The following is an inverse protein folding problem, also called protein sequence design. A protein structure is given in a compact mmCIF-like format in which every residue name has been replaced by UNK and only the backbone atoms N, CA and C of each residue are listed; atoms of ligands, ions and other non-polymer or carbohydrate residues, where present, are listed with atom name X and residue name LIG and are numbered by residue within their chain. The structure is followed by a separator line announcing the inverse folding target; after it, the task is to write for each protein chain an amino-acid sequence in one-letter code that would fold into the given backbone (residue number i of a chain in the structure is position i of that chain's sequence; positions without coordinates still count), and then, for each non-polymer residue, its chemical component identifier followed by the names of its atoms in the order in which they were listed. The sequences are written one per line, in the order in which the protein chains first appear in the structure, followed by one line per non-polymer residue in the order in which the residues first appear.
data_IF_954503845354
#
_entry.id   IF_954503845354
#
_cell.length_a   1.000
_cell.length_b   1.000
_cell.length_c   1.000
_cell.angle_alpha   90.00
_cell.angle_beta   90.00
_cell.angle_gamma   90.00
#
_symmetry.space_group_name_H-M   'P 1'
#
loop_
_entity.id
_entity.type
_entity.pdbx_description
1 polymer ?
#
# COMPACT_ATOMS: atom_id res chain seq x y z
N UNK A 1 -43.58 -96.76 -50.95
CA UNK A 1 -42.68 -97.94 -50.48
C UNK A 1 -42.39 -97.82 -48.91
N UNK A 2 -42.44 -98.16 -48.16
CA UNK A 2 -41.62 -98.65 -47.18
C UNK A 2 -41.66 -97.60 -45.94
N UNK A 3 -42.14 -97.15 -45.06
CA UNK A 3 -42.00 -97.45 -43.27
C UNK A 3 -40.52 -97.70 -42.96
N UNK A 4 -40.61 -97.33 -41.41
CA UNK A 4 -39.99 -97.29 -40.05
C UNK A 4 -38.57 -97.90 -39.95
N UNK A 5 -37.82 -97.54 -38.97
CA UNK A 5 -38.30 -97.30 -37.41
C UNK A 5 -37.17 -96.77 -37.20
N UNK A 6 -36.96 -95.75 -35.70
CA UNK A 6 -36.39 -95.75 -34.24
C UNK A 6 -35.22 -97.07 -34.18
N UNK A 7 -34.44 -96.34 -33.17
CA UNK A 7 -33.43 -97.17 -32.46
C UNK A 7 -31.97 -96.68 -31.85
N UNK A 8 -31.90 -96.20 -30.73
CA UNK A 8 -30.83 -96.13 -29.83
C UNK A 8 -29.47 -97.39 -29.60
N UNK A 9 -28.45 -97.10 -29.68
CA UNK A 9 -27.38 -97.99 -28.70
C UNK A 9 -26.45 -97.04 -28.52
N UNK A 10 -25.82 -96.97 -27.43
CA UNK A 10 -24.44 -97.24 -26.79
C UNK A 10 -23.20 -97.20 -27.24
N UNK A 11 -22.20 -96.48 -27.42
CA UNK A 11 -20.74 -97.35 -26.78
C UNK A 11 -20.18 -96.14 -26.37
N UNK A 12 -19.32 -96.34 -25.31
CA UNK A 12 -17.99 -95.81 -25.02
C UNK A 12 -16.77 -96.76 -25.19
N UNK A 13 -15.46 -96.44 -25.02
CA UNK A 13 -15.00 -95.15 -25.01
C UNK A 13 -13.59 -95.12 -25.85
N UNK A 14 -12.94 -94.09 -25.76
CA UNK A 14 -11.38 -93.58 -25.93
C UNK A 14 -10.96 -92.22 -25.69
N UNK A 15 -10.40 -91.75 -24.42
CA UNK A 15 -9.41 -90.90 -24.98
C UNK A 15 -8.52 -89.97 -25.83
N UNK A 16 -8.05 -88.96 -25.74
CA UNK A 16 -6.66 -88.10 -25.37
C UNK A 16 -7.28 -86.91 -24.72
N UNK A 17 -6.36 -86.11 -23.88
CA UNK A 17 -6.14 -85.27 -23.40
C UNK A 17 -6.15 -83.78 -24.75
N UNK A 18 -6.74 -83.03 -23.95
CA UNK A 18 -6.65 -81.30 -24.60
C UNK A 18 -6.74 -80.44 -23.08
N UNK A 19 -5.77 -79.42 -23.21
CA UNK A 19 -5.03 -78.93 -22.17
C UNK A 19 -5.77 -77.65 -21.74
N UNK A 20 -6.50 -77.79 -20.39
CA UNK A 20 -7.05 -76.39 -19.94
C UNK A 20 -6.19 -75.30 -19.91
N UNK A 21 -6.02 -74.22 -20.71
CA UNK A 21 -5.07 -73.16 -20.01
C UNK A 21 -6.05 -72.06 -19.01
N UNK A 22 -5.77 -72.60 -17.72
CA UNK A 22 -6.08 -71.48 -16.27
C UNK A 22 -5.56 -70.16 -16.97
N UNK A 23 -6.35 -69.18 -17.71
CA UNK A 23 -5.23 -68.10 -17.19
C UNK A 23 -6.35 -67.41 -16.00
N UNK A 24 -4.86 -67.53 -14.88
CA UNK A 24 -4.50 -66.86 -13.79
C UNK A 24 -4.55 -65.08 -14.24
N UNK A 25 -6.08 -64.70 -14.45
CA UNK A 25 -5.78 -63.29 -14.27
C UNK A 25 -5.46 -62.75 -12.80
N UNK A 26 -4.15 -61.96 -12.57
CA UNK A 26 -3.99 -61.38 -11.40
C UNK A 26 -4.09 -59.77 -11.33
N UNK A 27 -5.40 -59.71 -10.59
CA UNK A 27 -5.73 -58.56 -10.18
C UNK A 27 -5.23 -57.55 -8.92
N UNK A 28 -3.73 -57.01 -9.85
CA UNK A 28 -3.49 -56.29 -8.92
C UNK A 28 -4.43 -54.56 -9.21
N UNK A 29 -4.64 -54.34 -8.12
CA UNK A 29 -5.67 -53.39 -7.85
C UNK A 29 -4.43 -52.09 -7.44
N UNK A 30 -3.77 -51.67 -8.18
CA UNK A 30 -3.00 -50.65 -8.17
C UNK A 30 -4.03 -49.31 -7.98
N UNK A 31 -4.04 -48.81 -6.63
CA UNK A 31 -4.70 -48.04 -6.17
C UNK A 31 -3.52 -46.75 -7.14
N UNK A 32 -4.51 -45.61 -8.08
CA UNK A 32 -3.95 -44.43 -8.69
C UNK A 32 -3.66 -43.16 -7.86
N UNK A 33 -2.60 -43.57 -7.22
CA UNK A 33 -2.10 -42.62 -6.45
C UNK A 33 -2.12 -41.11 -7.15
N UNK A 34 -2.95 -40.03 -6.83
CA UNK A 34 -3.08 -39.28 -7.63
C UNK A 34 -1.61 -38.41 -6.75
N UNK A 35 -1.13 -38.50 -7.51
CA UNK A 35 0.20 -37.61 -8.02
C UNK A 35 0.22 -36.51 -7.27
N UNK A 36 0.26 -35.65 -6.05
CA UNK A 36 -0.14 -34.33 -5.58
C UNK A 36 0.85 -33.62 -6.54
N UNK A 37 0.18 -32.98 -7.74
CA UNK A 37 0.55 -31.79 -8.35
C UNK A 37 1.34 -31.05 -7.64
N UNK A 38 2.87 -30.82 -7.55
CA UNK A 38 3.47 -29.57 -6.49
C UNK A 38 3.08 -28.49 -7.37
N UNK A 39 1.31 -27.69 -6.70
CA UNK A 39 0.82 -26.94 -6.78
C UNK A 39 2.49 -25.65 -6.28
N UNK A 40 2.64 -25.20 -7.24
CA UNK A 40 3.96 -23.71 -7.03
C UNK A 40 2.98 -22.97 -5.98
N UNK A 41 3.53 -22.61 -4.93
CA UNK A 41 2.43 -21.35 -4.20
C UNK A 41 2.39 -20.44 -5.25
N UNK A 42 1.10 -19.47 -5.09
CA UNK A 42 0.78 -18.80 -5.93
C UNK A 42 1.87 -17.28 -5.92
N UNK A 43 1.97 -16.37 -7.16
CA UNK A 43 2.90 -15.63 -7.04
C UNK A 43 3.09 -14.18 -6.15
N UNK A 44 3.25 -14.57 -4.91
CA UNK A 44 2.88 -13.15 -3.79
C UNK A 44 3.61 -12.35 -4.26
N UNK A 45 3.70 -10.97 -4.24
CA UNK A 45 4.22 -9.53 -4.54
C UNK A 45 5.76 -9.92 -3.65
N UNK A 46 6.06 -9.36 -4.61
CA UNK A 46 8.23 -9.40 -3.82
C UNK A 46 8.23 -8.34 -2.86
N UNK A 47 8.85 -8.77 -1.39
CA UNK A 47 9.33 -8.72 -0.22
C UNK A 47 7.33 -8.66 0.51
N UNK A 48 6.59 -9.43 -0.24
CA UNK A 48 5.58 -9.90 1.13
C UNK A 48 5.31 -10.94 1.98
N UNK A 49 5.87 -10.84 3.35
CA UNK A 49 5.98 -11.48 4.55
C UNK A 49 4.86 -11.48 5.62
N UNK A 50 4.59 -12.27 6.34
CA UNK A 50 3.66 -12.79 7.33
C UNK A 50 4.45 -12.41 8.47
N UNK A 51 4.39 -11.00 9.89
CA UNK A 51 5.03 -10.82 10.06
C UNK A 51 5.02 -11.83 11.77
N UNK A 52 5.96 -12.23 12.33
CA UNK A 52 5.75 -13.27 13.11
C UNK A 52 5.30 -12.83 14.35
N UNK A 53 4.00 -13.83 15.07
CA UNK A 53 2.39 -13.14 16.60
C UNK A 53 3.66 -12.63 17.15
N UNK A 54 3.13 -11.45 17.41
CA UNK A 54 4.21 -10.09 18.72
C UNK A 54 2.89 -10.16 19.67
N UNK A 55 2.91 -9.50 20.91
CA UNK A 55 1.85 -9.17 21.48
C UNK A 55 1.46 -7.74 21.11
N UNK A 56 0.04 -7.41 21.50
CA UNK A 56 -0.21 -5.93 21.12
C UNK A 56 0.60 -5.11 21.51
N UNK A 57 0.71 -3.64 20.69
CA UNK A 57 1.52 -2.33 21.63
C UNK A 57 0.41 -2.21 22.30
N UNK A 58 0.66 -1.41 23.55
CA UNK A 58 -0.26 -0.25 24.01
C UNK A 58 -0.64 0.57 23.42
N UNK A 59 -1.44 1.92 23.51
CA UNK A 59 -2.15 3.10 22.53
C UNK A 59 -0.83 3.66 22.19
N UNK A 60 -0.78 4.45 21.39
CA UNK A 60 -0.14 5.41 21.45
C UNK A 60 -0.11 6.62 21.85
N UNK A 61 0.59 6.69 23.47
CA UNK A 61 0.56 7.77 23.97
C UNK A 61 1.46 9.12 23.42
N UNK A 62 2.29 8.79 22.37
CA UNK A 62 3.89 9.63 22.16
C UNK A 62 3.33 10.73 21.82
N UNK A 63 1.84 11.10 21.33
CA UNK A 63 1.46 12.76 21.11
C UNK A 63 0.69 14.01 21.97
N UNK A 64 1.00 12.95 23.62
CA UNK A 64 0.34 13.82 24.55
C UNK A 64 1.55 14.48 24.86
N UNK A 65 2.52 14.33 24.84
CA UNK A 65 3.74 15.31 25.49
C UNK A 65 4.45 16.19 23.99
N UNK A 66 3.91 16.54 22.83
CA UNK A 66 4.18 17.47 22.00
C UNK A 66 3.08 17.26 20.50
N UNK A 67 3.66 18.90 20.22
CA UNK A 67 3.03 19.15 18.83
C UNK A 67 3.41 18.42 17.97
N UNK A 68 3.00 17.61 17.47
CA UNK A 68 3.96 16.92 16.21
C UNK A 68 3.29 18.06 15.24
N UNK A 69 2.41 19.04 15.18
CA UNK A 69 1.64 19.23 13.55
C UNK A 69 2.59 21.12 13.71
N UNK A 70 2.89 21.94 14.74
CA UNK A 70 3.34 23.51 14.63
C UNK A 70 4.57 23.13 14.23
N UNK A 71 4.76 23.97 12.99
CA UNK A 71 6.11 23.69 11.94
C UNK A 71 6.20 25.16 12.59
N UNK A 72 7.70 25.83 11.38
CA UNK A 72 8.29 27.43 11.24
C UNK A 72 7.76 28.30 10.21
N UNK A 73 7.29 29.34 10.87
CA UNK A 73 6.77 30.20 10.18
C UNK A 73 7.80 30.00 8.92
N UNK A 74 6.70 30.77 7.92
CA UNK A 74 7.37 31.51 6.63
C UNK A 74 8.64 32.52 6.80
N UNK A 75 9.36 32.81 5.83
CA UNK A 75 10.48 34.09 5.98
C UNK A 75 9.31 35.04 5.26
N UNK A 76 9.20 36.23 6.21
CA UNK A 76 8.89 37.38 6.10
C UNK A 76 9.26 38.27 4.45
N UNK A 77 10.69 37.87 3.66
CA UNK A 77 10.68 38.68 3.09
C UNK A 77 11.23 37.62 1.75
N UNK A 78 11.01 37.69 0.68
CA UNK A 78 11.27 37.03 -0.53
C UNK A 78 12.78 36.88 -0.62
N UNK A 79 13.75 37.80 -0.24
CA UNK A 79 15.26 37.45 -0.54
C UNK A 79 15.65 36.51 0.56
N UNK A 80 15.28 36.71 1.80
CA UNK A 80 15.17 35.29 2.67
C UNK A 80 14.96 34.15 1.92
N UNK A 81 14.10 33.86 1.23
CA UNK A 81 13.22 32.58 1.31
C UNK A 81 13.66 32.28 -0.10
N UNK A 82 14.30 32.92 -0.93
CA UNK A 82 15.39 33.36 -2.10
C UNK A 82 16.90 32.12 -1.56
N UNK A 83 17.41 32.85 -0.43
CA UNK A 83 18.50 32.49 -0.19
C UNK A 83 18.58 31.21 0.39
N UNK A 84 17.46 30.91 1.28
CA UNK A 84 17.55 29.41 1.79
C UNK A 84 17.62 28.60 0.90
N UNK A 85 17.07 28.55 -0.25
CA UNK A 85 17.10 27.64 -1.54
C UNK A 85 18.20 27.57 -2.49
N UNK A 86 19.23 28.70 -2.19
CA UNK A 86 20.28 29.04 -3.69
C UNK A 86 21.04 27.47 -3.71
N UNK A 87 21.01 26.73 -2.82
CA UNK A 87 22.02 25.43 -3.14
C UNK A 87 21.11 24.71 -3.70
N UNK A 88 19.53 24.35 -4.05
CA UNK A 88 18.40 24.06 -4.83
C UNK A 88 18.65 24.16 -6.35
N UNK A 89 18.38 25.50 -6.38
CA UNK A 89 18.64 26.75 -7.21
C UNK A 89 19.78 26.39 -8.39
N UNK A 90 21.15 26.22 -7.42
CA UNK A 90 22.68 25.91 -8.19
C UNK A 90 22.44 24.51 -8.51
N UNK A 91 22.02 23.62 -8.05
CA UNK A 91 22.20 22.31 -8.61
C UNK A 91 20.64 22.18 -9.69
N UNK A 92 20.14 23.09 -10.08
CA UNK A 92 19.46 23.22 -11.23
C UNK A 92 18.28 22.38 -11.03
N UNK A 93 17.58 21.56 -9.77
CA UNK A 93 16.63 20.81 -10.00
C UNK A 93 16.34 20.27 -8.16
N UNK A 94 15.24 19.95 -8.12
CA UNK A 94 14.79 19.80 -6.56
C UNK A 94 14.29 18.43 -6.22
N UNK A 95 15.08 17.69 -5.50
CA UNK A 95 15.32 16.05 -5.59
C UNK A 95 14.51 15.69 -4.87
N UNK A 96 12.95 14.88 -5.18
CA UNK A 96 12.34 14.88 -4.42
C UNK A 96 12.08 12.73 -4.07
N UNK A 97 11.76 12.76 -2.51
CA UNK A 97 11.57 11.47 -2.33
C UNK A 97 9.88 11.09 -2.28
N UNK A 98 9.86 9.87 -3.02
CA UNK A 98 8.64 9.82 -3.44
C UNK A 98 8.35 8.18 -4.21
N UNK A 99 7.39 7.33 -4.42
CA UNK A 99 7.52 6.22 -5.13
C UNK A 99 6.40 6.05 -6.44
N UNK A 100 6.00 5.48 -6.76
CA UNK A 100 4.68 5.34 -7.87
C UNK A 100 4.11 4.13 -7.43
N UNK A 101 3.49 3.83 -6.39
CA UNK A 101 2.80 2.79 -5.80
C UNK A 101 1.58 3.16 -5.12
N UNK A 102 1.36 4.35 -5.16
CA UNK A 102 0.73 4.85 -4.37
C UNK A 102 -0.92 5.73 -5.76
N UNK A 103 -1.32 5.26 -6.05
CA UNK A 103 -2.37 5.92 -6.95
C UNK A 103 -2.83 7.28 -5.96
N UNK A 104 -3.48 7.92 -7.32
CA UNK A 104 -3.64 9.26 -6.92
C UNK A 104 -2.58 10.31 -6.29
N UNK A 105 -1.70 9.55 -5.38
CA UNK A 105 -1.04 10.61 -5.28
C UNK A 105 0.78 10.50 -5.57
N UNK A 106 1.13 9.78 -5.33
CA UNK A 106 2.89 9.37 -6.25
C UNK A 106 2.30 8.15 -7.33
N UNK A 107 2.18 7.55 -8.55
CA UNK A 107 2.21 6.63 -9.76
C UNK A 107 2.10 7.10 -10.83
N UNK A 108 2.54 5.86 -11.56
CA UNK A 108 3.03 6.41 -13.09
C UNK A 108 1.39 6.28 -13.89
N UNK A 109 1.31 7.37 -14.38
CA UNK A 109 -0.39 7.14 -15.48
C UNK A 109 0.19 6.21 -16.27
N UNK A 110 -0.55 5.31 -16.98
CA UNK A 110 -0.29 4.44 -17.68
C UNK A 110 -0.70 4.21 -18.76
N UNK A 111 -1.11 5.88 -19.16
CA UNK A 111 -1.29 6.30 -20.58
C UNK A 111 -0.50 7.51 -21.19
N UNK A 112 0.32 8.84 -20.11
CA UNK A 112 1.36 9.27 -20.60
C UNK A 112 2.32 8.64 -20.54
N UNK A 113 2.93 7.80 -18.88
CA UNK A 113 4.18 7.36 -18.82
C UNK A 113 4.25 8.30 -17.55
N UNK A 114 3.63 9.24 -17.20
CA UNK A 114 4.68 10.12 -16.70
C UNK A 114 4.11 9.79 -14.77
N UNK A 115 5.20 10.30 -13.88
CA UNK A 115 4.95 10.36 -12.64
C UNK A 115 3.91 11.16 -12.33
N UNK A 116 2.67 10.94 -11.48
CA UNK A 116 1.56 11.81 -11.15
C UNK A 116 0.86 11.55 -10.28
N UNK A 117 -0.29 12.70 -9.33
CA UNK A 117 -0.77 12.75 -8.50
C UNK A 117 -0.61 13.61 -7.57
N UNK A 118 -1.27 13.58 -6.14
CA UNK A 118 -1.19 14.82 -5.67
C UNK A 118 0.20 15.06 -4.70
N UNK A 119 0.72 14.24 -4.56
CA UNK A 119 2.03 14.63 -3.86
C UNK A 119 2.86 15.09 -4.53
N UNK A 120 2.87 14.63 -6.12
CA UNK A 120 3.98 15.06 -7.18
C UNK A 120 3.23 16.46 -7.78
N UNK A 121 2.23 16.44 -7.74
CA UNK A 121 2.23 18.41 -7.40
C UNK A 121 2.03 19.01 -6.82
N UNK A 122 2.05 19.01 -5.33
CA UNK A 122 2.58 19.42 -4.36
C UNK A 122 3.90 19.91 -4.37
N UNK A 123 4.97 18.76 -4.55
CA UNK A 123 6.02 18.90 -5.04
C UNK A 123 6.74 19.99 -6.22
N UNK A 124 5.73 19.79 -7.14
CA UNK A 124 5.57 20.72 -8.28
C UNK A 124 5.43 22.12 -8.04
N UNK A 125 4.90 22.41 -7.12
CA UNK A 125 4.67 23.55 -6.82
C UNK A 125 5.61 24.33 -5.79
N UNK A 126 6.20 23.87 -4.50
CA UNK A 126 7.59 24.03 -4.34
C UNK A 126 8.73 23.99 -5.56
N UNK A 127 8.85 23.34 -6.42
CA UNK A 127 9.71 23.38 -7.76
C UNK A 127 9.17 24.76 -8.00
N UNK A 128 8.00 24.92 -8.99
CA UNK A 128 7.56 26.38 -9.16
C UNK A 128 8.08 27.63 -8.18
N UNK A 129 7.73 27.76 -6.91
CA UNK A 129 8.72 28.68 -6.17
C UNK A 129 10.11 29.01 -6.11
N UNK A 130 11.09 27.91 -6.59
CA UNK A 130 12.68 27.48 -6.59
C UNK A 130 12.86 28.31 -8.43
N UNK A 131 12.05 27.86 -8.68
CA UNK A 131 12.65 28.01 -10.24
C UNK A 131 11.69 28.64 -11.19
N UNK A 132 10.35 29.07 -11.02
CA UNK A 132 9.85 29.89 -11.67
C UNK A 132 8.86 28.92 -12.23
N UNK A 133 8.82 27.48 -12.27
CA UNK A 133 7.99 26.37 -13.06
C UNK A 133 8.30 25.13 -12.74
N UNK A 134 7.17 24.10 -12.25
CA UNK A 134 7.33 22.71 -11.66
C UNK A 134 7.79 21.98 -12.42
N UNK A 135 8.71 21.78 -13.17
CA UNK A 135 9.18 20.47 -13.96
C UNK A 135 10.98 20.59 -14.01
N UNK A 136 11.46 21.25 -12.67
CA UNK A 136 12.35 21.23 -12.32
C UNK A 136 12.51 20.44 -11.21
N UNK A 137 12.41 19.01 -11.44
CA UNK A 137 12.03 17.96 -10.57
C UNK A 137 12.69 16.52 -10.86
N UNK A 138 13.91 16.20 -10.07
CA UNK A 138 14.57 14.97 -10.56
C UNK A 138 13.59 13.70 -8.82
N UNK A 139 12.90 12.68 -9.22
CA UNK A 139 12.20 11.86 -8.26
C UNK A 139 13.40 10.71 -7.46
N UNK A 140 13.82 10.58 -6.40
CA UNK A 140 14.27 9.38 -5.99
C UNK A 140 13.40 8.21 -5.45
N UNK A 141 12.94 7.56 -5.61
CA UNK A 141 11.84 6.23 -5.82
C UNK A 141 12.36 5.84 -4.44
N UNK A 142 11.98 5.95 -3.19
CA UNK A 142 11.60 5.32 -1.91
C UNK A 142 10.57 4.95 -1.32
N UNK A 143 10.65 3.57 -0.67
CA UNK A 143 9.72 2.91 -0.03
C UNK A 143 9.18 3.49 1.62
N UNK A 144 8.50 3.94 1.86
CA UNK A 144 7.86 3.84 3.01
C UNK A 144 8.80 4.20 4.31
N UNK A 145 9.09 2.99 4.47
CA UNK A 145 10.16 2.47 5.11
C UNK A 145 11.68 3.55 4.98
N UNK A 146 12.06 4.09 3.95
CA UNK A 146 13.53 4.37 3.35
C UNK A 146 13.50 6.21 3.30
N UNK A 147 11.81 7.09 3.97
CA UNK A 147 11.50 8.05 4.03
C UNK A 147 12.37 9.06 5.08
N UNK A 148 12.42 8.52 5.71
CA UNK A 148 13.86 9.35 7.28
C UNK A 148 14.92 9.31 6.63
N UNK A 149 15.91 7.94 6.46
CA UNK A 149 16.64 7.56 6.02
C UNK A 149 17.38 8.06 5.24
N UNK A 150 17.11 7.97 3.65
CA UNK A 150 17.02 9.31 2.76
C UNK A 150 17.22 10.63 3.35
N UNK A 151 15.99 11.19 4.06
CA UNK A 151 16.13 12.45 4.83
C UNK A 151 17.72 13.04 5.97
N UNK A 152 17.66 11.90 6.69
CA UNK A 152 18.89 12.06 7.21
C UNK A 152 20.40 11.74 6.46
N UNK A 153 20.41 11.23 5.55
CA UNK A 153 21.29 11.08 4.79
C UNK A 153 21.14 11.89 3.76
N UNK A 154 20.33 12.82 3.19
CA UNK A 154 20.79 14.33 2.53
C UNK A 154 20.27 13.82 1.03
N UNK A 155 19.56 12.74 0.51
CA UNK A 155 19.72 11.82 -0.66
C UNK A 155 18.74 12.61 -1.36
N UNK A 156 17.77 13.54 -1.29
CA UNK A 156 16.57 14.30 -1.29
C UNK A 156 16.99 15.52 -0.89
N UNK A 157 16.18 16.47 -1.17
CA UNK A 157 15.68 17.86 -0.93
C UNK A 157 14.38 17.96 0.21
N UNK A 158 13.29 16.59 -0.05
CA UNK A 158 11.85 16.88 0.45
C UNK A 158 11.53 15.89 -0.15
N UNK A 159 10.77 14.98 0.84
CA UNK A 159 9.98 13.89 0.70
C UNK A 159 8.58 14.09 0.77
N UNK A 160 7.88 13.88 0.17
CA UNK A 160 6.35 14.22 -0.43
C UNK A 160 5.72 12.85 -1.56
N UNK A 161 5.39 12.06 0.11
CA UNK A 161 5.19 10.81 0.31
C UNK A 161 4.30 10.23 1.45
N UNK A 162 2.90 11.30 1.04
CA UNK A 162 1.87 10.77 2.54
C UNK A 162 2.51 10.68 3.63
N UNK A 163 3.34 11.72 3.84
CA UNK A 163 3.91 11.44 5.36
C UNK A 163 3.73 11.73 6.51
N UNK A 164 3.01 10.85 7.40
CA UNK A 164 2.11 11.66 8.41
C UNK A 164 3.01 12.19 9.42
N UNK A 165 2.84 13.01 9.86
CA UNK A 165 3.92 13.99 10.88
C UNK A 165 3.54 13.19 12.58
N UNK A 166 4.58 13.10 12.85
CA UNK A 166 4.62 12.05 14.34
C UNK A 166 5.71 12.50 14.98
N UNK A 167 5.86 12.87 16.45
CA UNK A 167 6.19 13.09 17.14
C UNK A 167 8.15 12.19 17.13
N UNK A 168 7.72 11.08 17.56
CA UNK A 168 8.82 10.49 16.77
C UNK A 168 9.46 10.01 15.36
N UNK A 169 9.03 10.96 14.48
CA UNK A 169 10.16 11.44 13.32
C UNK A 169 10.57 12.71 13.42
N UNK A 170 9.76 13.61 14.17
CA UNK A 170 10.50 14.85 14.23
C UNK A 170 11.62 14.64 14.96
N UNK A 171 11.95 13.91 15.89
CA UNK A 171 13.21 13.56 16.75
C UNK A 171 14.44 13.52 15.32
N UNK A 172 14.00 13.37 14.49
CA UNK A 172 15.14 12.48 13.54
C UNK A 172 15.10 13.47 11.90
N UNK A 173 13.78 14.09 11.76
CA UNK A 173 13.78 15.24 10.36
C UNK A 173 12.68 15.85 10.80
N UNK A 174 12.68 17.17 10.31
CA UNK A 174 11.86 18.61 10.13
C UNK A 174 10.71 18.32 8.89
N UNK A 175 9.47 18.57 9.71
CA UNK A 175 8.51 18.64 8.85
C UNK A 175 7.88 20.46 8.28
N UNK A 176 7.17 20.39 7.15
CA UNK A 176 6.68 21.59 7.10
C UNK A 176 5.03 21.47 7.76
N UNK A 177 4.25 22.43 7.58
CA UNK A 177 2.82 22.62 7.96
C UNK A 177 1.72 21.52 7.14
N UNK A 178 0.76 21.17 7.97
CA UNK A 178 -0.44 19.91 7.08
C UNK A 178 -0.36 20.17 6.30
N UNK A 179 -0.35 19.57 4.50
CA UNK A 179 -0.82 20.06 3.65
C UNK A 179 -2.12 18.99 3.13
N UNK A 180 -2.26 18.00 3.91
CA UNK A 180 -3.43 17.43 3.65
C UNK A 180 -3.14 16.21 5.28
N UNK A 181 -4.62 16.67 5.29
CA UNK A 181 -5.40 15.76 6.23
C UNK A 181 -5.71 14.34 6.32
N UNK A 182 -5.69 13.07 6.51
CA UNK A 182 -6.04 12.05 6.44
C UNK A 182 -6.97 11.13 7.96
N UNK A 183 -7.52 10.37 7.72
CA UNK A 183 -7.89 9.31 8.59
C UNK A 183 -7.42 7.84 7.93
N UNK A 184 -6.94 7.11 8.90
CA UNK A 184 -6.36 5.62 8.85
C UNK A 184 -7.91 4.91 8.80
N UNK A 185 -8.16 4.17 7.99
CA UNK A 185 -9.59 3.21 7.61
C UNK A 185 -9.47 1.96 7.39
N UNK A 186 -10.24 0.95 7.13
CA UNK A 186 -9.94 -0.37 6.75
C UNK A 186 -10.68 -0.52 5.25
N UNK A 187 -10.00 -1.37 4.02
CA UNK A 187 -10.35 -1.25 3.26
C UNK A 187 -10.59 -2.88 3.04
N UNK A 188 -11.50 -3.45 2.61
CA UNK A 188 -11.85 -5.06 2.28
C UNK A 188 -12.92 -4.96 1.01
N UNK A 189 -12.88 -6.21 0.56
CA UNK A 189 -14.07 -6.58 -0.73
C UNK A 189 -15.36 -6.31 -0.07
N UNK A 190 -16.59 -5.63 -0.69
CA UNK A 190 -17.92 -5.77 -0.44
C UNK A 190 -18.58 -6.93 -0.46
N UNK A 191 -17.59 -7.99 -0.30
CA UNK A 191 -18.46 -9.37 0.18
C UNK A 191 -17.87 -9.69 1.44
N UNK A 192 -17.02 -9.17 1.56
CA UNK A 192 -16.61 -9.54 3.55
C UNK A 192 -16.97 -8.44 4.57
N UNK A 193 -18.01 -9.39 5.75
CA UNK A 193 -18.46 -9.21 7.01
C UNK A 193 -17.53 -8.48 7.90
N UNK A 194 -16.41 -7.78 7.57
CA UNK A 194 -15.34 -7.16 7.64
C UNK A 194 -16.07 -5.30 7.84
N UNK A 195 -16.90 -4.90 9.06
CA UNK A 195 -17.06 -3.77 9.21
C UNK A 195 -16.93 -2.41 9.87
N UNK A 196 -15.93 -2.97 11.31
CA UNK A 196 -14.71 -2.66 12.21
C UNK A 196 -13.50 -2.74 12.40
N UNK A 197 -12.61 -2.51 13.69
CA UNK A 197 -11.74 -2.48 13.76
C UNK A 197 -11.33 -4.10 15.05
N UNK A 198 -12.62 -4.62 15.31
CA UNK A 198 -12.67 -6.27 15.99
C UNK A 198 -12.71 -7.10 15.41
N UNK A 199 -13.12 -6.72 14.11
CA UNK A 199 -13.48 -8.11 13.05
C UNK A 199 -11.94 -8.09 12.49
N UNK A 200 -11.10 -7.28 12.59
CA UNK A 200 -9.63 -7.58 12.13
C UNK A 200 -9.04 -8.99 12.96
N UNK A 201 -9.41 -8.86 13.95
CA UNK A 201 -8.46 -10.11 14.87
C UNK A 201 -8.52 -11.34 14.34
N UNK A 202 -7.66 -11.97 13.99
CA UNK A 202 -7.52 -13.34 13.41
C UNK A 202 -7.31 -13.45 12.03
N UNK A 203 -7.35 -12.26 11.24
CA UNK A 203 -7.87 -11.89 9.65
C UNK A 203 -5.96 -11.45 9.03
N UNK A 204 -5.93 -11.81 8.07
CA UNK A 204 -4.99 -11.44 7.46
C UNK A 204 -5.26 -9.95 6.89
N UNK A 205 -4.21 -9.38 7.99
CA UNK A 205 -4.50 -7.58 7.71
C UNK A 205 -3.02 -6.81 6.81
N UNK A 206 -3.41 -6.52 5.41
CA UNK A 206 -1.76 -6.09 5.18
C UNK A 206 -1.39 -4.62 5.21
N UNK A 207 -0.36 -4.43 5.50
CA UNK A 207 0.36 -3.04 5.52
C UNK A 207 1.53 -2.94 5.20
N UNK A 208 2.14 -1.58 4.60
CA UNK A 208 3.39 -1.51 3.79
C UNK A 208 4.15 -1.08 4.86
N UNK A 209 5.47 -1.71 4.80
CA UNK A 209 6.49 -1.31 6.27
C UNK A 209 6.75 -0.14 6.29
N UNK A 210 7.32 0.44 7.80
CA UNK A 210 7.40 1.77 7.44
C UNK A 210 6.40 2.57 8.21
N UNK A 211 5.48 2.15 8.56
CA UNK A 211 3.96 3.04 8.03
C UNK A 211 3.09 3.41 9.89
N UNK A 212 2.86 4.59 10.04
CA UNK A 212 1.99 4.63 11.21
C UNK A 212 0.81 3.20 10.80
N UNK A 213 0.29 2.97 9.89
CA UNK A 213 -0.95 2.01 10.04
C UNK A 213 -0.60 0.57 10.80
N UNK A 214 0.79 0.17 10.51
CA UNK A 214 1.34 -1.02 11.40
C UNK A 214 1.53 -0.45 12.51
N UNK A 215 1.91 0.43 13.17
CA UNK A 215 1.39 0.76 14.20
C UNK A 215 0.67 0.52 15.16
N UNK A 216 -0.69 1.08 14.60
CA UNK A 216 -1.82 0.95 14.50
C UNK A 216 -2.09 -0.08 14.99
N UNK A 217 -2.10 -0.92 13.57
CA UNK A 217 -2.74 -2.34 13.59
C UNK A 217 -2.08 -2.90 14.68
N UNK A 218 -0.86 -2.85 14.89
CA UNK A 218 -0.16 -3.65 16.11
C UNK A 218 -0.73 -3.22 17.97
N UNK A 219 -1.62 -2.49 17.56
CA UNK A 219 -2.31 -2.61 19.02
C UNK A 219 -3.79 -3.01 19.03
N UNK A 220 -4.13 -3.63 17.94
CA UNK A 220 -5.51 -4.27 18.32
C UNK A 220 -5.32 -5.39 19.07
N UNK A 221 -6.50 -6.57 20.01
CA UNK A 221 -6.50 -7.26 20.27
C UNK A 221 -7.78 -7.65 20.21
N UNK A 222 -8.08 -9.11 20.34
CA UNK A 222 -6.50 -10.20 19.45
C UNK A 222 -6.17 -9.30 18.18
N UNK A 223 -4.78 -9.59 18.62
CA UNK A 223 -3.67 -9.70 17.12
C UNK A 223 -4.66 -10.03 15.71
N UNK A 224 -4.57 -9.04 14.75
CA UNK A 224 -4.57 -9.65 13.52
C UNK A 224 -3.37 -10.26 13.04
N UNK A 225 -3.39 -11.47 12.05
CA UNK A 225 -2.48 -11.92 10.92
C UNK A 225 -1.98 -10.79 10.36
N UNK A 226 -0.80 -10.22 10.58
CA UNK A 226 -0.24 -8.86 9.73
C UNK A 226 0.22 -9.57 8.57
N UNK A 227 0.70 -8.83 7.39
CA UNK A 227 1.42 -9.16 6.71
C UNK A 227 1.64 -8.00 6.21
N UNK A 228 2.75 -7.98 5.75
CA UNK A 228 3.79 -6.53 5.57
C UNK A 228 4.32 -6.78 3.89
N UNK A 229 4.57 -5.46 3.73
CA UNK A 229 4.87 -5.47 2.31
C UNK A 229 5.80 -4.31 1.65
N UNK A 230 6.38 -3.85 0.83
CA UNK A 230 6.86 -2.80 0.25
C UNK A 230 5.96 -1.74 0.24
N UNK A 231 5.20 -1.41 -0.68
CA UNK A 231 4.00 -0.68 -1.02
C UNK A 231 2.62 -1.02 -1.04
N UNK A 232 1.34 0.11 -1.35
CA UNK A 232 0.26 -0.23 -0.91
C UNK A 232 -0.27 -0.86 -1.93
N UNK A 233 0.36 -0.76 -3.58
CA UNK A 233 -0.20 -1.40 -4.16
C UNK A 233 -0.09 -2.74 -4.05
N UNK A 234 1.13 -2.93 -3.88
CA UNK A 234 1.19 -4.82 -3.47
C UNK A 234 0.35 -5.33 -1.87
N UNK A 235 -0.53 -4.61 -1.67
CA UNK A 235 -1.53 -4.96 -0.85
C UNK A 235 -2.38 -5.27 -1.69
N UNK A 236 -2.99 -4.19 -2.73
CA UNK A 236 -4.05 -4.41 -3.96
C UNK A 236 -3.74 -5.82 -4.15
N UNK A 237 -2.91 -6.19 -4.64
CA UNK A 237 -2.57 -7.14 -5.44
C UNK A 237 -2.54 -8.11 -4.97
N UNK A 238 -2.03 -8.21 -3.60
CA UNK A 238 -2.58 -9.39 -2.31
C UNK A 238 -4.27 -9.91 -1.90
N UNK A 239 -4.73 -8.86 -2.08
CA UNK A 239 -6.31 -8.50 -1.67
C UNK A 239 -7.05 -9.01 -2.78
N UNK A 240 -6.71 -8.60 -4.30
CA UNK A 240 -6.99 -9.47 -5.42
C UNK A 240 -6.85 -11.18 -5.77
N UNK A 241 -5.22 -11.25 -5.06
CA UNK A 241 -5.22 -13.09 -5.05
C UNK A 241 -5.69 -13.44 -3.67
N UNK A 242 -6.93 -12.90 -2.74
CA UNK A 242 -7.09 -13.60 -1.94
C UNK A 242 -6.26 -14.37 -0.75
N UNK A 243 -4.74 -13.33 -1.00
CA UNK A 243 -4.31 -13.73 -0.17
C UNK A 243 -3.95 -12.72 1.23
N UNK A 244 -4.52 -12.35 1.78
CA UNK A 244 -4.86 -11.34 2.42
C UNK A 244 -6.08 -10.75 2.69
N UNK A 245 -7.43 -10.25 3.77
CA UNK A 245 -8.67 -10.60 4.13
C UNK A 245 -9.11 -8.59 4.25
N UNK A 246 -8.39 -8.11 4.31
CA UNK A 246 -8.08 -6.29 4.60
C UNK A 246 -7.21 -5.85 4.55
N UNK A 247 -7.12 -4.76 4.19
CA UNK A 247 -5.87 -3.04 4.14
C UNK A 247 -6.13 -2.63 4.80
N UNK A 248 -5.76 -1.99 5.70
CA UNK A 248 -5.89 -0.31 6.81
C UNK A 248 -4.55 -0.16 6.62
N UNK A 249 -4.86 1.40 6.00
CA UNK A 249 -4.41 2.49 5.92
C UNK A 249 -4.92 3.53 5.92
N UNK A 250 -4.56 4.81 5.17
CA UNK A 250 -4.94 6.63 5.52
C UNK A 250 -6.35 6.03 4.43
N UNK A 251 -7.36 6.43 4.39
CA UNK A 251 -8.67 6.51 3.73
C UNK A 251 -8.21 7.30 2.34
N UNK A 252 -7.16 8.26 2.14
CA UNK A 252 -6.88 8.57 0.94
C UNK A 252 -5.99 8.02 0.29
N UNK A 253 -5.51 6.90 0.85
CA UNK A 253 -4.74 5.99 -0.21
C UNK A 253 -5.22 4.32 -0.65
N UNK A 254 -6.73 4.68 0.31
CA UNK A 254 -7.18 3.33 0.30
C UNK A 254 -8.48 3.88 -0.84
N UNK A 255 -8.54 5.38 -1.32
CA UNK A 255 -9.46 5.54 -2.42
C UNK A 255 -8.97 5.30 -3.41
N UNK A 256 -7.52 5.51 -3.59
CA UNK A 256 -6.67 4.63 -4.65
C UNK A 256 -7.19 3.68 -5.10
N UNK A 257 -6.48 2.80 -4.06
CA UNK A 257 -7.20 1.21 -4.51
C UNK A 257 -8.23 1.22 -5.04
N UNK A 258 -9.20 1.62 -3.95
CA UNK A 258 -10.92 1.39 -4.95
C UNK A 258 -11.25 2.32 -6.19
N UNK A 259 -10.40 3.27 -6.25
CA UNK A 259 -10.51 3.61 -8.37
C UNK A 259 -9.92 2.75 -8.83
N UNK A 260 -8.80 2.07 -8.28
CA UNK A 260 -8.00 0.28 -9.16
C UNK A 260 -9.31 -0.69 -8.91
N UNK A 261 -9.68 -0.63 -7.92
CA UNK A 261 -10.78 -1.65 -7.63
C UNK A 261 -11.77 -1.65 -7.12
N UNK A 262 -12.61 -1.10 -7.83
CA UNK A 262 -14.21 -0.98 -7.26
C UNK A 262 -14.72 -2.21 -6.81
N UNK A 263 -14.35 -3.02 -6.67
CA UNK A 263 -15.05 -4.24 -6.11
C UNK A 263 -14.68 -3.94 -4.53
N UNK A 264 -13.74 -3.06 -4.48
CA UNK A 264 -13.72 -3.16 -3.07
C UNK A 264 -14.33 -2.06 -2.22
N UNK A 265 -14.52 -1.50 -0.53
CA UNK A 265 -15.02 -0.64 -0.56
C UNK A 265 -14.27 -0.16 0.87
N UNK A 266 -14.52 1.07 1.51
CA UNK A 266 -13.90 1.44 2.95
C UNK A 266 -14.59 1.16 3.96
N UNK A 267 -14.21 0.65 4.73
CA UNK A 267 -15.28 0.33 6.12
C UNK A 267 -14.31 1.00 7.50
N UNK A 268 -15.06 0.61 8.52
CA UNK A 268 -14.61 1.04 9.69
C UNK A 268 -14.65 2.62 10.88
N UNK A 269 -14.89 2.86 11.71
CA UNK A 269 -14.13 3.98 11.80
C UNK A 269 -13.18 4.77 11.77
N UNK A 270 -12.69 6.20 12.02
CA UNK A 270 -11.53 6.71 12.05
C UNK A 270 -10.44 5.79 12.68
N UNK A 271 -9.25 5.37 12.66
CA UNK A 271 -8.95 4.41 13.64
C UNK A 271 -7.49 5.12 14.08
N UNK A 272 -7.09 6.54 13.46
CA UNK A 272 -5.84 7.47 13.78
C UNK A 272 -5.15 8.52 12.81
N UNK A 273 -5.38 9.40 13.22
CA UNK A 273 -5.22 10.67 12.28
C UNK A 273 -3.91 10.29 12.04
N UNK A 274 -3.78 10.94 10.43
CA UNK A 274 -2.93 11.12 9.54
C UNK A 274 -2.53 13.03 8.77
N UNK A 275 -2.08 13.14 9.95
CA UNK A 275 -1.64 14.99 9.05
C UNK A 275 -0.60 14.77 8.26
N UNK A 276 -0.36 14.82 7.17
CA UNK A 276 0.88 14.83 5.86
C UNK A 276 1.51 16.20 6.11
N UNK A 277 2.65 15.70 6.34
CA UNK A 277 3.59 17.14 5.85
C UNK A 277 4.34 16.42 5.27
N UNK A 278 5.48 17.64 4.67
CA UNK A 278 6.90 17.82 3.52
C UNK A 278 8.06 17.44 4.53
N UNK A 279 8.32 15.79 4.60
CA UNK A 279 9.90 15.71 5.05
C UNK A 279 10.93 16.38 4.77
N UNK A 280 11.79 17.21 5.40
CA UNK A 280 12.89 18.15 5.53
C UNK A 280 13.89 17.12 6.22
N UNK A 281 14.84 17.44 6.34
CA UNK A 281 16.04 17.18 6.77
C UNK A 281 15.70 17.82 8.26
N UNK A 282 16.79 17.68 9.12
CA UNK A 282 16.40 17.87 10.54
C UNK A 282 17.00 19.12 10.44
N UNK A 283 18.14 19.61 9.85
CA UNK A 283 19.08 20.55 10.26
C UNK A 283 18.59 21.40 9.20
N UNK A 284 17.93 21.40 7.98
CA UNK A 284 17.25 22.40 7.21
C UNK A 284 16.09 23.20 7.25
N UNK A 285 16.21 23.97 8.54
CA UNK A 285 15.19 24.75 9.07
C UNK A 285 14.71 26.14 7.79
N UNK A 286 15.64 26.52 6.74
CA UNK A 286 15.77 27.24 5.87
C UNK A 286 14.56 26.70 5.06
N UNK A 287 14.59 25.28 4.75
CA UNK A 287 13.62 24.88 3.64
C UNK A 287 12.61 24.49 4.40
N UNK A 288 12.29 24.01 5.86
CA UNK A 288 10.66 24.48 6.00
C UNK A 288 10.32 25.65 6.25
N UNK A 289 10.86 26.54 6.47
CA UNK A 289 10.12 27.48 6.17
C UNK A 289 10.07 28.08 4.79
N UNK A 290 10.49 27.93 3.77
CA UNK A 290 10.88 28.02 2.44
C UNK A 290 9.48 27.53 2.19
N UNK A 291 9.43 26.05 2.47
CA UNK A 291 8.32 25.15 1.60
C UNK A 291 7.04 25.57 2.62
N UNK A 292 7.19 26.17 3.56
CA UNK A 292 5.83 26.60 4.33
C UNK A 292 5.29 27.66 3.88
N UNK A 293 5.85 28.64 3.11
CA UNK A 293 5.77 29.98 2.22
C UNK A 293 5.05 29.00 0.97
N UNK A 294 5.42 28.37 0.21
CA UNK A 294 4.92 27.49 -0.49
C UNK A 294 3.57 27.10 -0.27
N UNK A 295 3.03 26.22 0.81
CA UNK A 295 1.52 26.04 1.58
C UNK A 295 0.46 26.97 1.60
N UNK A 296 1.47 27.87 2.30
CA UNK A 296 0.79 29.16 2.29
C UNK A 296 0.12 29.67 0.77
N UNK A 297 0.83 29.87 0.60
CA UNK A 297 0.68 30.28 -0.92
C UNK A 297 -0.90 29.16 -1.76
N UNK A 298 -0.37 28.31 -2.03
CA UNK A 298 -1.34 27.30 -2.88
C UNK A 298 -2.96 27.33 -1.78
N UNK A 299 -2.64 27.28 -0.85
CA UNK A 299 -3.81 27.51 0.37
C UNK A 299 -4.70 28.50 0.17
N UNK A 300 -4.73 29.25 -0.38
CA UNK A 300 -4.81 31.04 -0.31
C UNK A 300 -4.84 31.90 -2.07
N UNK A 301 -4.28 30.94 -2.90
CA UNK A 301 -4.45 31.44 -4.28
C UNK A 301 -5.35 30.62 -5.22
N UNK A 302 -6.09 29.17 -4.67
CA UNK A 302 -6.85 28.24 -4.86
C UNK A 302 -6.37 27.16 -5.39
N UNK A 303 -5.35 26.86 -5.83
CA UNK A 303 -3.85 25.96 -5.85
C UNK A 303 -4.54 24.63 -5.36
N UNK A 304 -4.64 24.49 -3.79
CA UNK A 304 -4.58 23.45 -3.16
C UNK A 304 -6.03 22.95 -3.27
N UNK A 305 -7.18 23.40 -3.70
CA UNK A 305 -8.57 23.34 -3.80
C UNK A 305 -8.50 22.70 -5.11
N UNK A 306 -7.71 23.42 -6.03
CA UNK A 306 -7.86 22.73 -7.78
C UNK A 306 -6.85 21.20 -7.72
N UNK A 307 -6.17 21.18 -7.24
CA UNK A 307 -5.44 20.16 -6.69
C UNK A 307 -6.42 18.51 -6.04
N UNK A 308 -6.79 19.19 -5.06
CA UNK A 308 -7.94 18.61 -3.99
C UNK A 308 -8.68 18.38 -5.40
N UNK A 309 -9.52 18.57 -5.92
CA UNK A 309 -10.60 17.90 -7.19
C UNK A 309 -10.36 17.50 -7.99
N UNK A 310 -8.81 18.04 -8.41
CA UNK A 310 -8.47 17.02 -9.64
C UNK A 310 -8.30 15.40 -8.98
N UNK A 311 -7.66 14.78 -7.43
CA UNK A 311 -7.09 13.96 -7.42
C UNK A 311 -8.45 12.97 -6.78
N UNK A 312 -8.80 13.80 -5.54
CA UNK A 312 -9.32 13.56 -4.05
C UNK A 312 -11.05 13.23 -4.06
N UNK A 313 -11.56 13.67 -5.21
CA UNK A 313 -13.17 13.94 -5.26
C UNK A 313 -13.90 12.38 -5.03
N UNK A 314 -13.35 11.37 -5.03
CA UNK A 314 -13.71 10.16 -3.87
C UNK A 314 -13.97 10.11 -3.04
N UNK A 315 -13.25 11.12 -2.31
CA UNK A 315 -13.73 10.94 -0.88
C UNK A 315 -14.45 12.35 -0.25
N UNK A 316 -15.16 12.49 -1.49
CA UNK A 316 -16.20 13.56 -1.18
C UNK A 316 -15.81 15.03 -2.08
N UNK A 317 -16.61 16.05 -1.27
CA UNK A 317 -16.15 17.69 -1.55
C UNK A 317 -15.30 18.08 -1.22
N UNK A 318 -14.53 19.01 -1.93
CA UNK A 318 -13.05 19.29 -1.48
C UNK A 318 -13.40 20.46 0.43
N UNK A 319 -12.33 19.81 1.20
CA UNK A 319 -12.91 20.63 2.66
C UNK A 319 -11.88 21.64 2.49
N UNK A 320 -12.15 22.92 3.24
CA UNK A 320 -11.34 23.76 3.37
C UNK A 320 -10.29 23.36 3.53
N UNK A 321 -8.46 23.47 3.20
CA UNK A 321 -7.43 23.23 3.41
C UNK A 321 -7.06 23.37 4.74
N UNK A 322 -5.95 22.56 5.48
CA UNK A 322 -5.51 22.58 6.79
C UNK A 322 -4.90 23.49 7.13
N UNK A 323 -5.72 23.79 8.63
CA UNK A 323 -4.93 25.40 8.79
C UNK A 323 -3.20 25.27 9.38
N UNK A 324 -2.42 25.83 8.96
CA UNK A 324 -1.00 25.55 9.32
C UNK A 324 -0.95 25.96 10.91
N UNK A 325 -0.06 25.42 11.69
CA UNK A 325 0.36 25.58 12.88
C UNK A 325 1.65 26.02 13.11
N UNK A 326 2.40 27.25 13.60
CA UNK A 326 3.82 27.46 13.91
C UNK A 326 4.27 27.78 15.41
N UNK A 327 5.16 27.41 15.71
CA UNK A 327 6.05 27.19 16.70
C UNK A 327 6.48 28.72 17.05
N UNK A 328 6.88 29.24 16.47
CA UNK A 328 7.14 31.00 16.58
C UNK A 328 6.13 31.29 15.48
#
# INVERSE_FOLDING_TARGET
MTRRALLARAAAPLAPLALAMVLASCGHSETLGVEATPTLPLPTPVGMEIMPPQPPLPPDSSSQDCDPTASLRPFATKAEADAAVADIRARGRLIVGLDIGSNLFSFRDPITGEITGFDVDIAGEVARDIFGVPSHVEYRILSAAERVTALQKSQVDIVVKTMSITCERRKLVNFSTVYLDANQRILAPRDSPITKVSDLSGKRVCVARGTTSLRRIREIAPPPVIVSVVNWADCLVALQQREIDAVSTDDTILAGLVEEDPYLHIVGPDMADQPYGVGINLDNTGLVRFVNGTLERIRNDGTWNTLYRKWLTVLGPAPAPPTPRYVD
#
